data_IF_466606302982
#
_entry.id   IF_466606302982
#
_cell.length_a   1.000
_cell.length_b   1.000
_cell.length_c   1.000
_cell.angle_alpha   90.00
_cell.angle_beta   90.00
_cell.angle_gamma   90.00
#
_symmetry.space_group_name_H-M   'P 1'
#
loop_
_entity.id
_entity.type
_entity.pdbx_description
1 polymer ?
#
# COMPACT_ATOMS: atom_id res chain seq x y z
N UNK A 1 -6.21 16.05 0.06
CA UNK A 1 -5.01 15.48 0.31
C UNK A 1 -4.23 15.82 1.47
N UNK A 2 -4.65 16.70 2.33
CA UNK A 2 -3.82 17.39 3.60
C UNK A 2 -4.66 16.40 4.84
N UNK A 3 -5.91 16.14 4.80
CA UNK A 3 -6.64 15.05 5.55
C UNK A 3 -5.56 13.68 5.53
N UNK A 4 -5.18 13.76 4.72
CA UNK A 4 -4.31 11.87 4.62
C UNK A 4 -3.05 12.14 5.32
N UNK A 5 -2.56 13.30 4.93
CA UNK A 5 -1.43 13.56 5.80
C UNK A 5 -1.27 13.73 7.31
N UNK A 6 -2.83 14.73 7.44
CA UNK A 6 -2.84 14.51 9.08
C UNK A 6 -3.07 13.28 9.79
N UNK A 7 -3.62 12.18 9.08
CA UNK A 7 -3.96 10.97 9.75
C UNK A 7 -2.61 10.29 9.66
N UNK A 8 -1.68 10.31 8.88
CA UNK A 8 -0.34 9.20 8.68
C UNK A 8 0.03 10.00 9.69
N UNK A 9 0.71 11.41 10.11
CA UNK A 9 1.36 11.82 10.81
C UNK A 9 0.50 11.58 12.52
N UNK A 10 -0.45 11.61 12.70
CA UNK A 10 -1.09 11.42 13.88
C UNK A 10 -1.08 9.68 14.09
N UNK A 11 -1.28 9.06 13.34
CA UNK A 11 -0.40 7.28 13.66
C UNK A 11 0.63 7.08 13.99
N UNK A 12 1.56 8.18 13.21
CA UNK A 12 3.13 8.21 13.25
C UNK A 12 3.51 8.05 14.80
N UNK A 13 2.50 9.53 15.73
CA UNK A 13 2.57 9.73 16.32
C UNK A 13 1.98 8.71 17.65
N UNK A 14 1.03 8.23 17.61
CA UNK A 14 0.56 6.69 18.21
C UNK A 14 1.49 6.07 18.52
N UNK A 15 1.72 4.98 16.98
CA UNK A 15 2.60 3.79 16.92
C UNK A 15 3.96 4.21 17.49
N UNK A 16 4.68 5.44 17.34
CA UNK A 16 5.66 5.77 18.29
C UNK A 16 5.28 5.63 19.66
N UNK A 17 4.71 6.51 20.38
CA UNK A 17 4.21 6.47 21.86
C UNK A 17 3.79 5.30 22.22
N UNK A 18 3.25 4.98 21.51
CA UNK A 18 3.01 2.49 21.89
C UNK A 18 4.49 2.01 22.12
N UNK A 19 5.04 2.54 20.92
CA UNK A 19 6.74 1.24 20.91
C UNK A 19 7.16 2.13 21.84
N UNK A 20 7.32 3.14 21.95
CA UNK A 20 8.30 3.68 23.87
C UNK A 20 7.76 2.75 25.36
N UNK A 21 5.89 2.16 25.03
CA UNK A 21 5.65 2.21 26.60
C UNK A 21 5.79 0.40 26.37
N UNK A 22 6.25 -0.32 25.43
CA UNK A 22 5.48 -1.51 25.38
C UNK A 22 6.70 -2.22 24.27
N UNK A 23 8.03 -2.97 25.22
CA UNK A 23 8.93 -3.94 24.65
C UNK A 23 8.54 -4.54 24.14
N UNK A 24 7.48 -5.53 24.26
CA UNK A 24 7.16 -6.82 23.57
C UNK A 24 6.20 -6.32 22.80
N UNK A 25 5.60 -5.70 22.28
CA UNK A 25 4.88 -5.03 20.84
C UNK A 25 5.39 -4.00 20.26
N UNK A 26 6.75 -3.33 20.10
CA UNK A 26 7.47 -2.60 20.08
C UNK A 26 7.76 -3.00 18.38
N UNK A 27 7.62 -4.23 18.12
CA UNK A 27 8.43 -4.68 17.02
C UNK A 27 6.92 -4.45 15.94
N UNK A 28 5.95 -4.83 16.51
CA UNK A 28 4.90 -4.68 15.56
C UNK A 28 4.09 -3.15 15.01
N UNK A 29 4.07 -2.38 16.43
CA UNK A 29 4.42 -0.84 16.09
C UNK A 29 5.30 -0.29 15.20
N UNK A 30 6.20 -0.56 14.93
CA UNK A 30 7.46 -0.49 14.17
C UNK A 30 7.25 -1.02 13.18
N UNK A 31 6.61 -1.82 12.48
CA UNK A 31 6.48 -2.96 11.31
C UNK A 31 5.21 -1.77 10.65
N UNK A 32 4.14 -1.52 11.64
CA UNK A 32 2.93 -0.71 11.03
C UNK A 32 3.51 0.64 10.40
N UNK A 33 4.45 1.50 11.91
CA UNK A 33 5.10 2.70 11.36
C UNK A 33 5.95 2.94 9.66
N UNK A 34 6.73 1.83 9.79
CA UNK A 34 7.85 1.57 8.97
C UNK A 34 6.28 1.66 7.60
N UNK A 35 5.59 1.29 7.55
CA UNK A 35 4.67 0.87 6.42
C UNK A 35 4.15 2.83 6.09
N UNK A 36 3.77 3.30 6.87
CA UNK A 36 2.96 4.67 7.08
C UNK A 36 3.98 5.69 6.69
N UNK A 37 5.00 5.29 7.17
CA UNK A 37 5.80 6.62 6.54
C UNK A 37 6.62 6.35 4.97
N UNK A 38 6.61 5.20 4.52
CA UNK A 38 6.51 4.82 3.23
C UNK A 38 5.43 5.06 2.58
N UNK A 39 4.28 4.80 3.15
CA UNK A 39 3.39 5.19 2.01
C UNK A 39 3.03 7.01 2.17
N UNK A 40 3.64 7.92 3.23
CA UNK A 40 3.74 9.30 3.84
C UNK A 40 4.86 9.95 2.81
N UNK A 41 5.96 9.38 2.55
CA UNK A 41 6.80 9.50 1.47
C UNK A 41 6.25 9.66 0.32
N UNK A 42 5.32 8.70 -0.41
CA UNK A 42 4.71 8.59 -1.37
C UNK A 42 3.86 9.54 -1.86
N UNK A 43 3.24 9.76 -0.99
CA UNK A 43 2.11 10.66 -1.01
C UNK A 43 2.49 12.14 -1.36
N UNK A 44 4.01 12.63 -0.10
CA UNK A 44 4.46 13.85 -0.60
C UNK A 44 5.01 14.09 -2.00
N UNK A 45 5.75 12.93 -2.71
CA UNK A 45 6.40 12.88 -4.05
C UNK A 45 5.18 13.05 -4.62
N UNK A 46 3.99 12.51 -5.00
CA UNK A 46 2.79 12.64 -5.74
C UNK A 46 2.32 14.05 -5.60
N UNK A 47 2.22 14.48 -4.49
CA UNK A 47 1.55 15.81 -4.17
C UNK A 47 2.40 16.95 -4.74
N UNK A 48 4.05 16.87 -4.51
CA UNK A 48 5.24 17.68 -5.17
C UNK A 48 4.93 17.20 -6.82
N UNK A 49 5.13 16.66 -7.36
CA UNK A 49 4.38 16.53 -8.64
C UNK A 49 2.89 17.24 -9.36
N UNK A 50 2.45 17.08 -8.41
CA UNK A 50 0.99 17.95 -8.63
C UNK A 50 0.84 19.40 -8.67
N UNK A 51 1.18 19.75 -7.62
CA UNK A 51 1.78 20.95 -7.37
C UNK A 51 2.63 21.93 -8.09
N UNK A 52 3.63 21.31 -8.54
CA UNK A 52 4.43 21.74 -9.50
C UNK A 52 3.55 22.32 -10.84
N UNK A 53 3.63 23.64 -11.07
CA UNK A 53 3.36 24.54 -11.66
C UNK A 53 3.71 23.96 -13.19
N UNK A 54 4.94 23.70 -13.37
CA UNK A 54 5.54 23.41 -15.23
C UNK A 54 5.09 21.81 -15.08
N UNK A 55 4.99 20.78 -14.58
CA UNK A 55 4.25 19.33 -14.21
C UNK A 55 3.26 19.67 -15.15
N UNK A 56 2.33 20.19 -13.76
CA UNK A 56 0.97 20.22 -14.36
C UNK A 56 0.24 21.07 -15.65
N UNK A 57 1.18 21.73 -16.06
CA UNK A 57 0.79 22.59 -17.03
C UNK A 57 1.02 21.81 -18.64
N UNK A 58 2.36 21.22 -17.74
CA UNK A 58 2.71 20.04 -19.43
C UNK A 58 1.37 19.09 -19.21
N UNK A 59 1.10 18.27 -17.98
CA UNK A 59 0.00 17.20 -18.01
C UNK A 59 -1.47 18.27 -18.80
N UNK A 60 -1.69 19.57 -18.55
CA UNK A 60 -2.75 20.13 -19.29
C UNK A 60 -2.59 20.17 -20.43
N UNK A 61 -1.37 20.23 -21.24
CA UNK A 61 -1.40 20.32 -22.23
C UNK A 61 -1.04 19.22 -23.39
N UNK A 62 -0.68 18.16 -22.73
CA UNK A 62 -0.92 17.18 -23.23
C UNK A 62 -2.16 16.30 -23.24
N UNK A 63 -2.91 16.40 -22.06
CA UNK A 63 -4.52 15.78 -22.39
C UNK A 63 -5.13 16.71 -23.69
N UNK A 64 -4.99 18.45 -23.03
CA UNK A 64 -5.48 19.01 -24.98
C UNK A 64 -4.81 18.91 -25.84
N UNK A 65 -4.18 18.38 -26.57
CA UNK A 65 -3.79 17.84 -27.38
C UNK A 65 -4.01 16.65 -28.08
N UNK A 66 -4.56 15.51 -26.80
CA UNK A 66 -5.35 14.71 -27.32
C UNK A 66 -6.72 14.47 -27.24
N UNK A 67 -7.36 15.95 -26.65
CA UNK A 67 -8.80 16.08 -26.59
C UNK A 67 -9.51 16.57 -28.12
N UNK A 68 -7.96 17.74 -28.39
CA UNK A 68 -8.27 18.32 -29.86
C UNK A 68 -7.76 17.11 -31.32
N UNK A 69 -7.48 16.26 -30.71
CA UNK A 69 -7.14 15.30 -31.99
C UNK A 69 -8.75 14.48 -31.95
N UNK A 70 -8.67 14.35 -30.36
CA UNK A 70 -9.98 13.47 -30.50
C UNK A 70 -11.79 14.01 -31.10
N UNK A 71 -11.50 15.19 -30.80
CA UNK A 71 -12.63 16.02 -31.40
C UNK A 71 -12.56 15.99 -32.73
N UNK A 72 -11.88 16.19 -33.70
CA UNK A 72 -11.55 16.18 -35.14
C UNK A 72 -11.70 15.09 -35.93
N UNK A 73 -12.01 14.11 -35.24
CA UNK A 73 -12.36 12.55 -35.80
C UNK A 73 -13.74 11.84 -35.40
N UNK A 74 -14.51 12.05 -36.59
CA UNK A 74 -15.91 11.54 -35.94
C UNK A 74 -15.66 10.15 -35.27
N UNK A 75 -14.96 9.53 -36.20
CA UNK A 75 -14.60 7.89 -35.30
C UNK A 75 -14.49 7.76 -33.96
N UNK A 76 -14.05 8.51 -33.44
CA UNK A 76 -13.58 8.70 -31.65
C UNK A 76 -14.83 9.35 -30.79
N UNK A 77 -15.94 9.60 -31.72
CA UNK A 77 -17.46 10.04 -31.03
C UNK A 77 -16.77 9.75 -29.21
N UNK A 78 -17.27 8.66 -28.69
CA UNK A 78 -17.47 7.31 -27.98
C UNK A 78 -16.43 8.44 -27.04
N UNK A 79 -14.94 8.63 -27.05
CA UNK A 79 -13.93 8.71 -26.49
C UNK A 79 -13.84 10.20 -25.83
N UNK A 80 -14.34 10.54 -27.13
CA UNK A 80 -14.54 12.62 -26.63
C UNK A 80 -16.30 12.91 -25.69
N UNK A 81 -17.08 11.86 -25.51
CA UNK A 81 -18.31 11.77 -24.75
C UNK A 81 -17.40 11.02 -23.35
N UNK A 82 -16.78 10.35 -23.61
CA UNK A 82 -16.09 9.85 -22.36
C UNK A 82 -15.75 10.43 -21.24
N UNK A 83 -14.96 11.47 -21.60
CA UNK A 83 -14.68 12.74 -20.37
C UNK A 83 -16.12 13.24 -19.96
N UNK A 84 -16.98 13.51 -20.42
CA UNK A 84 -18.31 14.13 -19.12
C UNK A 84 -18.57 12.92 -18.57
N UNK A 85 -18.45 11.34 -18.96
CA UNK A 85 -18.95 10.30 -18.38
C UNK A 85 -18.03 10.57 -16.76
N UNK A 86 -17.02 10.77 -17.17
CA UNK A 86 -15.78 10.52 -16.41
C UNK A 86 -15.67 11.55 -15.21
N UNK A 87 -15.52 12.51 -15.63
CA UNK A 87 -16.34 13.58 -14.84
C UNK A 87 -17.38 13.67 -13.87
N UNK A 88 -18.68 13.11 -14.50
CA UNK A 88 -19.70 13.03 -14.07
C UNK A 88 -19.80 12.30 -13.05
N UNK A 89 -19.06 10.66 -13.15
CA UNK A 89 -19.10 9.42 -12.32
C UNK A 89 -17.82 10.03 -11.18
N UNK A 90 -16.95 10.75 -11.29
CA UNK A 90 -15.81 11.29 -10.35
C UNK A 90 -16.68 12.24 -9.41
N UNK A 91 -17.66 12.91 -10.38
CA UNK A 91 -18.75 13.94 -8.75
C UNK A 91 -19.25 12.99 -8.57
N UNK A 92 -19.69 11.60 -8.46
CA UNK A 92 -21.17 11.03 -7.71
C UNK A 92 -20.02 10.05 -6.73
N UNK A 93 -18.84 9.26 -7.01
CA UNK A 93 -17.94 9.37 -6.22
C UNK A 93 -17.39 10.30 -5.21
N UNK A 94 -17.68 11.19 -5.51
CA UNK A 94 -17.10 12.53 -4.08
C UNK A 94 -17.87 12.80 -3.66
N UNK A 95 -19.51 12.65 -3.98
CA UNK A 95 -20.41 12.76 -2.87
C UNK A 95 -20.37 11.69 -1.89
N UNK A 96 -20.15 10.86 -2.25
CA UNK A 96 -20.36 8.86 -1.30
C UNK A 96 -18.96 8.93 -0.78
N UNK A 97 -18.01 9.95 -1.18
CA UNK A 97 -16.24 9.03 -0.78
C UNK A 97 -16.51 9.01 1.40
N UNK A 98 -17.04 10.15 1.89
CA UNK A 98 -16.47 10.02 3.27
C UNK A 98 -17.66 8.75 3.82
N UNK A 99 -18.75 8.10 3.03
CA UNK A 99 -19.29 6.96 3.42
C UNK A 99 -18.56 6.18 3.34
N UNK A 100 -17.98 5.87 1.72
CA UNK A 100 -17.26 4.58 1.34
C UNK A 100 -16.37 4.53 1.90
N UNK A 101 -15.08 5.63 1.87
CA UNK A 101 -14.17 5.38 2.41
C UNK A 101 -13.73 5.32 4.22
N UNK A 102 -14.46 5.69 5.03
CA UNK A 102 -14.83 5.30 6.43
C UNK A 102 -15.71 3.92 6.40
N UNK A 103 -16.78 3.26 5.44
CA UNK A 103 -17.23 1.98 6.15
C UNK A 103 -17.02 0.84 5.31
N UNK A 104 -16.44 1.03 3.77
CA UNK A 104 -16.57 0.14 2.90
C UNK A 104 -14.89 -0.38 2.62
N UNK A 105 -14.10 1.26 2.49
CA UNK A 105 -12.39 1.31 1.68
C UNK A 105 -11.79 -0.26 2.46
N UNK A 106 -11.82 -1.46 1.59
CA UNK A 106 -10.57 -2.25 1.24
C UNK A 106 -9.14 -1.50 0.29
N UNK A 107 -9.25 -0.85 -0.73
CA UNK A 107 -8.29 -0.01 -1.80
C UNK A 107 -8.72 1.04 -1.26
N UNK A 108 -7.68 2.53 -1.07
CA UNK A 108 -8.20 3.93 -1.24
C UNK A 108 -7.18 3.98 -2.63
N UNK A 109 -8.12 5.08 -3.07
CA UNK A 109 -7.61 6.17 -4.73
C UNK A 109 -5.85 5.90 -4.47
N UNK A 110 -5.81 6.23 -6.23
CA UNK A 110 -4.59 5.68 -6.55
C UNK A 110 -3.53 4.93 -6.38
N UNK A 111 -2.77 3.80 -6.96
CA UNK A 111 -1.95 3.22 -6.75
C UNK A 111 -0.96 3.58 -5.09
N UNK A 112 -1.30 2.23 -4.06
CA UNK A 112 -0.24 2.13 -3.22
C UNK A 112 -0.42 2.99 -1.89
N UNK A 113 -1.61 3.42 -2.02
CA UNK A 113 -2.23 4.08 -0.39
C UNK A 113 -3.84 3.24 0.21
N UNK A 114 -3.18 3.23 1.05
CA UNK A 114 -4.11 2.15 2.33
C UNK A 114 -4.89 3.71 2.97
N UNK A 115 -6.18 4.34 3.04
CA UNK A 115 -6.73 5.45 2.91
C UNK A 115 -7.42 4.50 4.55
N UNK A 116 -7.71 5.50 5.23
CA UNK A 116 -8.47 5.10 6.71
C UNK A 116 -8.97 4.05 6.89
N UNK A 117 -8.70 2.88 7.28
CA UNK A 117 -10.40 2.43 7.77
C UNK A 117 -10.68 2.76 8.40
N UNK A 118 -12.36 2.95 8.32
CA UNK A 118 -13.15 2.66 9.60
C UNK A 118 -12.80 1.46 10.83
N UNK A 119 -13.02 1.56 11.54
CA UNK A 119 -12.43 0.71 13.08
C UNK A 119 -11.34 -0.01 12.62
N UNK A 120 -9.94 0.53 12.40
CA UNK A 120 -9.18 0.06 12.15
C UNK A 120 -8.79 -0.71 13.27
N UNK A 121 -8.31 -2.29 12.71
CA UNK A 121 -7.59 -3.27 13.71
C UNK A 121 -8.06 -4.48 12.89
N UNK A 122 -7.52 -6.07 13.78
CA UNK A 122 -7.38 -7.10 13.15
C UNK A 122 -8.95 -7.92 13.64
N UNK A 123 -9.33 -7.26 14.84
CA UNK A 123 -10.82 -8.07 15.34
C UNK A 123 -12.02 -7.52 14.65
N UNK A 124 -11.63 -6.07 14.30
CA UNK A 124 -13.18 -5.73 13.30
C UNK A 124 -12.64 -6.46 11.83
N UNK A 125 -11.46 -6.56 11.14
CA UNK A 125 -11.13 -6.93 10.00
C UNK A 125 -12.16 -8.31 10.01
N UNK A 126 -11.82 -9.39 10.87
CA UNK A 126 -12.34 -10.72 11.10
C UNK A 126 -13.71 -10.94 11.52
N UNK A 127 -14.54 -9.95 12.33
CA UNK A 127 -15.73 -9.43 12.60
C UNK A 127 -16.58 -9.46 11.22
N UNK A 128 -16.13 -8.60 10.30
CA UNK A 128 -16.79 -8.33 8.73
C UNK A 128 -16.33 -9.52 7.98
N UNK A 129 -15.79 -10.25 7.94
CA UNK A 129 -14.97 -11.51 7.25
C UNK A 129 -16.25 -12.56 7.22
N UNK A 130 -16.10 -12.54 9.09
CA UNK A 130 -17.23 -13.82 9.30
C UNK A 130 -18.98 -13.33 8.31
N UNK A 131 -19.01 -11.99 9.15
CA UNK A 131 -20.61 -11.84 8.72
C UNK A 131 -20.75 -11.74 7.01
N UNK A 132 -19.49 -11.53 6.16
CA UNK A 132 -19.77 -11.67 4.76
C UNK A 132 -19.57 -12.53 4.42
N UNK A 133 -18.97 -13.65 4.65
CA UNK A 133 -18.44 -15.09 4.17
C UNK A 133 -20.30 -15.98 4.11
N UNK A 134 -20.80 -15.24 5.07
CA UNK A 134 -21.70 -16.20 5.23
C UNK A 134 -22.98 -15.58 4.38
N UNK A 135 -22.86 -13.93 4.15
CA UNK A 135 -24.30 -13.87 3.06
C UNK A 135 -23.40 -14.66 1.64
N UNK A 136 -22.12 -14.19 1.18
CA UNK A 136 -21.49 -14.48 0.00
C UNK A 136 -21.57 -15.72 -0.75
N UNK A 137 -21.65 -16.65 0.69
CA UNK A 137 -21.82 -18.24 0.56
C UNK A 137 -22.80 -18.49 -0.15
N UNK A 138 -24.12 -17.69 0.46
CA UNK A 138 -25.59 -17.91 -0.05
C UNK A 138 -26.01 -17.68 -1.95
N UNK A 139 -24.67 -16.71 -2.19
CA UNK A 139 -25.01 -16.18 -3.62
C UNK A 139 -24.29 -17.85 -4.69
N UNK A 140 -24.38 -17.70 -6.03
CA UNK A 140 -23.68 -18.44 -6.52
C UNK A 140 -22.17 -17.44 -6.78
N UNK A 141 -21.68 -18.67 -6.80
CA UNK A 141 -19.59 -18.02 -7.13
C UNK A 141 -19.25 -16.74 -7.83
N UNK A 142 -19.47 -16.55 -9.11
CA UNK A 142 -19.87 -15.86 -10.18
C UNK A 142 -19.95 -14.08 -9.71
N UNK A 143 -21.05 -14.45 -8.64
CA UNK A 143 -22.11 -13.12 -8.36
C UNK A 143 -21.39 -12.61 -6.80
N UNK A 144 -20.49 -13.62 -6.16
CA UNK A 144 -19.75 -13.22 -4.85
C UNK A 144 -19.04 -12.04 -4.74
N UNK A 145 -18.70 -11.19 -3.98
CA UNK A 145 -17.54 -10.27 -3.70
C UNK A 145 -16.21 -11.56 -4.11
N UNK A 146 -15.47 -10.65 -5.18
CA UNK A 146 -13.88 -11.30 -5.42
C UNK A 146 -13.25 -11.80 -4.19
N UNK A 147 -13.38 -11.64 -3.16
CA UNK A 147 -12.47 -11.79 -2.35
C UNK A 147 -13.14 -13.16 -1.48
N UNK A 148 -14.62 -13.76 -1.95
CA UNK A 148 -15.15 -14.60 -1.27
C UNK A 148 -15.24 -15.66 -2.34
N UNK A 149 -14.72 -15.32 -3.57
CA UNK A 149 -15.38 -16.21 -4.70
C UNK A 149 -14.23 -17.94 -4.64
N UNK A 150 -14.08 -18.75 -4.92
CA UNK A 150 -13.75 -20.53 -4.55
C UNK A 150 -12.50 -20.14 -4.99
N UNK A 151 -11.75 -19.12 -5.52
CA UNK A 151 -10.58 -19.29 -6.05
C UNK A 151 -9.93 -18.15 -5.46
N UNK A 152 -10.62 -17.55 -3.93
CA UNK A 152 -10.07 -16.79 -3.26
C UNK A 152 -10.07 -17.14 -2.26
N UNK A 153 -10.50 -18.22 -1.97
CA UNK A 153 -10.79 -19.12 -0.53
C UNK A 153 -9.27 -19.07 0.43
N UNK A 154 -8.58 -19.68 0.09
CA UNK A 154 -7.12 -20.57 0.41
C UNK A 154 -6.45 -19.11 1.21
N UNK A 155 -6.74 -17.90 0.40
CA UNK A 155 -6.05 -16.64 0.70
C UNK A 155 -7.08 -16.29 1.86
N UNK A 156 -8.13 -15.79 1.66
CA UNK A 156 -9.43 -15.73 2.76
C UNK A 156 -9.51 -16.67 4.42
N UNK A 157 -9.02 -17.94 3.86
CA UNK A 157 -9.15 -18.42 5.44
C UNK A 157 -7.18 -18.42 5.66
N UNK A 158 -6.52 -18.13 5.07
CA UNK A 158 -5.09 -17.84 5.69
C UNK A 158 -5.21 -16.44 6.58
N UNK A 159 -6.00 -15.35 5.67
CA UNK A 159 -5.51 -13.99 6.59
C UNK A 159 -6.95 -14.48 7.84
N UNK A 160 -8.06 -15.13 7.60
CA UNK A 160 -9.23 -14.91 8.58
C UNK A 160 -8.44 -16.42 9.86
N UNK A 161 -7.64 -17.17 9.93
CA UNK A 161 -7.35 -17.81 10.69
C UNK A 161 -5.59 -18.11 10.99
N UNK A 162 -5.11 -16.52 10.70
CA UNK A 162 -3.98 -16.26 11.26
C UNK A 162 -3.19 -16.37 12.50
N UNK A 163 -2.41 -16.71 13.03
CA UNK A 163 -1.86 -17.06 14.14
C UNK A 163 -1.11 -15.78 15.07
N UNK A 164 -1.09 -14.83 14.10
CA UNK A 164 -0.26 -13.51 14.84
C UNK A 164 -0.96 -13.07 15.74
N UNK A 165 0.05 -12.83 16.79
CA UNK A 165 -0.43 -12.34 18.09
C UNK A 165 -1.24 -11.11 17.41
N UNK A 166 -2.23 -11.02 18.43
CA UNK A 166 -3.48 -9.85 18.66
C UNK A 166 -3.19 -9.14 20.30
N UNK A 167 -2.48 -7.90 20.49
CA UNK A 167 -2.63 -7.33 21.61
C UNK A 167 -3.72 -6.25 21.89
N UNK A 168 -4.42 -6.27 23.10
CA UNK A 168 -5.75 -5.78 23.06
C UNK A 168 -5.23 -4.28 23.40
N UNK A 169 -4.24 -4.19 24.03
CA UNK A 169 -4.43 -2.47 24.56
C UNK A 169 -3.66 -1.97 23.02
N UNK A 170 -2.69 -2.60 22.23
CA UNK A 170 -2.81 -2.34 20.86
C UNK A 170 -3.97 -2.36 19.65
N UNK A 171 -4.94 -3.13 19.58
CA UNK A 171 -6.10 -3.04 19.21
C UNK A 171 -7.09 -1.72 19.65
N UNK A 172 -7.00 -1.29 21.33
CA UNK A 172 -7.91 -0.46 21.72
C UNK A 172 -7.04 0.93 21.02
N UNK A 173 -6.06 0.94 21.59
CA UNK A 173 -5.46 2.28 20.62
C UNK A 173 -5.61 2.56 19.41
N UNK A 174 -5.63 1.75 18.47
CA UNK A 174 -5.86 1.73 17.33
C UNK A 174 -7.77 1.99 16.91
N UNK A 175 -8.27 1.12 17.67
CA UNK A 175 -9.73 1.59 17.48
C UNK A 175 -10.40 2.10 17.77
N UNK A 176 -9.68 3.02 18.96
CA UNK A 176 -10.07 4.57 20.06
C UNK A 176 -9.73 5.62 18.81
N UNK A 177 -8.62 5.74 18.01
CA UNK A 177 -8.08 6.50 17.03
C UNK A 177 -9.00 6.45 16.62
N UNK A 178 -9.05 5.55 15.54
CA UNK A 178 -10.09 5.33 14.24
C UNK A 178 -12.06 5.92 14.74
N UNK A 179 -11.85 5.58 15.66
CA UNK A 179 -13.88 5.54 16.44
C UNK A 179 -13.46 6.95 16.69
N UNK A 180 -12.37 7.83 17.18
CA UNK A 180 -12.65 9.30 17.19
C UNK A 180 -12.26 9.95 16.18
N UNK A 181 -11.47 9.55 15.08
CA UNK A 181 -11.64 10.05 13.50
C UNK A 181 -13.06 9.78 13.06
N UNK A 182 -13.71 8.99 13.18
CA UNK A 182 -15.30 8.68 13.08
C UNK A 182 -15.96 10.15 13.48
N UNK A 183 -16.35 9.97 15.00
CA UNK A 183 -16.67 11.37 15.46
C UNK A 183 -16.68 12.53 15.04
N UNK A 184 -15.16 12.88 14.50
CA UNK A 184 -14.86 13.93 14.10
C UNK A 184 -15.14 14.03 12.63
N UNK A 185 -15.62 13.38 11.65
CA UNK A 185 -15.76 13.06 10.24
C UNK A 185 -17.18 13.53 9.97
N UNK A 186 -18.13 12.44 11.17
CA UNK A 186 -19.46 12.77 10.67
C UNK A 186 -20.36 13.53 11.71
N UNK A 187 -19.82 13.75 13.02
CA UNK A 187 -20.14 14.45 14.00
C UNK A 187 -20.85 13.78 14.86
N UNK A 188 -20.93 13.92 16.19
CA UNK A 188 -21.47 13.67 17.45
C UNK A 188 -22.58 13.34 17.25
N UNK A 189 -23.91 14.04 16.40
CA UNK A 189 -25.40 13.70 16.54
C UNK A 189 -25.47 12.99 15.04
N UNK A 190 -24.69 12.74 14.40
CA UNK A 190 -24.92 11.05 13.34
C UNK A 190 -25.65 10.12 14.16
N UNK A 191 -27.06 9.98 13.58
CA UNK A 191 -27.22 8.27 14.20
C UNK A 191 -26.39 7.35 13.79
N UNK A 192 -25.71 7.16 12.92
CA UNK A 192 -24.58 5.78 12.55
C UNK A 192 -23.90 5.95 13.99
N UNK A 193 -23.65 7.55 13.86
CA UNK A 193 -22.12 7.44 15.30
C UNK A 193 -22.77 7.38 16.22
N UNK A 194 -23.80 7.58 16.46
CA UNK A 194 -24.32 7.63 18.34
C UNK A 194 -25.09 6.08 18.40
N UNK A 195 -25.53 5.29 17.30
CA UNK A 195 -25.19 3.53 16.95
C UNK A 195 -24.01 2.69 17.69
N UNK A 196 -22.87 3.54 16.89
CA UNK A 196 -21.46 2.75 16.83
C UNK A 196 -21.35 2.98 18.16
N UNK A 197 -21.10 4.43 19.05
CA UNK A 197 -20.38 4.85 20.25
C UNK A 197 -21.47 4.23 21.24
N UNK A 198 -22.66 3.46 21.31
CA UNK A 198 -23.47 3.30 22.01
C UNK A 198 -23.49 3.74 23.40
N UNK A 199 -23.48 5.37 23.77
CA UNK A 199 -23.35 6.52 24.63
C UNK A 199 -22.35 6.29 25.47
N UNK A 200 -21.19 6.14 24.40
CA UNK A 200 -20.00 5.84 25.21
C UNK A 200 -18.70 6.90 24.79
N UNK A 201 -17.54 7.21 25.50
CA UNK A 201 -16.64 7.66 24.46
C UNK A 201 -15.98 6.50 23.41
N UNK A 202 -15.38 7.55 22.71
CA UNK A 202 -14.33 6.29 21.14
C UNK A 202 -13.42 5.43 22.19
N UNK A 203 -12.91 6.07 23.13
CA UNK A 203 -12.05 5.00 24.32
C UNK A 203 -12.82 3.97 25.04
N UNK A 204 -13.56 4.10 25.48
CA UNK A 204 -14.59 3.18 26.12
C UNK A 204 -15.13 2.44 25.55
N UNK A 205 -16.02 2.32 24.29
CA UNK A 205 -16.44 1.63 23.34
C UNK A 205 -15.38 0.93 22.76
N UNK A 206 -13.75 1.31 22.58
CA UNK A 206 -12.72 0.37 21.77
C UNK A 206 -12.54 -0.62 22.84
N UNK A 207 -12.34 -0.39 24.40
CA UNK A 207 -12.68 -1.14 25.29
C UNK A 207 -13.25 -2.45 25.33
N UNK A 208 -14.37 -1.88 25.61
CA UNK A 208 -15.65 -2.89 25.35
C UNK A 208 -15.61 -3.80 24.06
N UNK A 209 -15.50 -3.32 23.00
CA UNK A 209 -15.30 -3.85 22.17
C UNK A 209 -14.38 -5.35 21.97
N UNK A 210 -13.21 -4.46 22.33
CA UNK A 210 -11.84 -5.30 22.18
C UNK A 210 -11.54 -6.60 23.75
N UNK A 211 -12.52 -6.40 24.56
CA UNK A 211 -12.55 -6.89 26.15
C UNK A 211 -13.20 -8.06 25.50
N UNK A 212 -14.50 -7.89 25.29
CA UNK A 212 -15.30 -8.79 25.14
C UNK A 212 -15.65 -9.59 23.78
N UNK A 213 -14.75 -9.10 23.02
CA UNK A 213 -14.48 -10.08 21.95
C UNK A 213 -14.02 -11.54 22.26
N UNK A 214 -14.41 -12.32 21.16
CA UNK A 214 -13.56 -13.66 21.53
C UNK A 214 -13.03 -13.95 19.93
N UNK A 215 -13.10 -12.86 19.29
CA UNK A 215 -12.70 -13.29 17.77
C UNK A 215 -10.71 -13.12 18.37
N UNK A 216 -10.17 -13.44 18.81
CA UNK A 216 -8.63 -13.38 19.25
C UNK A 216 -8.25 -14.81 18.89
N UNK A 217 -8.86 -15.45 19.35
CA UNK A 217 -8.95 -17.02 19.53
C UNK A 217 -9.26 -17.53 18.11
N UNK A 218 -8.11 -18.30 17.40
CA UNK A 218 -8.29 -19.20 15.87
C UNK A 218 -9.14 -19.80 15.98
N UNK A 219 -9.47 -21.05 17.26
CA UNK A 219 -10.37 -21.79 17.04
C UNK A 219 -11.81 -21.66 17.11
N UNK A 220 -12.45 -20.31 17.56
CA UNK A 220 -13.40 -19.33 17.51
C UNK A 220 -13.37 -19.07 16.26
N UNK A 221 -12.43 -18.38 15.63
CA UNK A 221 -13.03 -18.15 13.89
C UNK A 221 -13.25 -18.93 12.91
N UNK A 222 -12.22 -20.27 13.69
CA UNK A 222 -12.62 -21.22 12.70
C UNK A 222 -14.07 -22.08 12.60
N UNK A 223 -14.39 -22.38 13.86
CA UNK A 223 -15.72 -22.27 14.41
C UNK A 223 -16.81 -21.53 13.83
N UNK A 224 -16.92 -20.44 13.56
CA UNK A 224 -17.94 -19.28 13.72
C UNK A 224 -18.16 -19.03 11.79
N UNK A 225 -16.55 -19.39 11.27
CA UNK A 225 -16.47 -19.46 9.83
C UNK A 225 -17.55 -20.79 9.41
N UNK A 226 -17.74 -21.36 9.73
CA UNK A 226 -18.68 -22.60 9.21
C UNK A 226 -19.79 -22.54 9.50
N UNK A 227 -20.39 -21.36 10.38
CA UNK A 227 -21.65 -21.62 10.80
C UNK A 227 -22.75 -20.35 9.81
N UNK A 228 -24.12 -20.36 10.05
CA UNK A 228 -24.92 -19.66 9.15
C UNK A 228 -25.21 -18.48 10.31
N UNK A 229 -25.82 -17.55 9.66
CA UNK A 229 -26.02 -16.29 10.12
C UNK A 229 -26.44 -16.46 11.81
N UNK A 230 -27.86 -17.07 11.60
CA UNK A 230 -28.47 -17.65 12.79
C UNK A 230 -27.02 -17.81 13.92
N UNK A 231 -26.59 -18.43 14.07
CA UNK A 231 -25.12 -18.94 15.12
C UNK A 231 -24.34 -17.91 15.20
N UNK A 232 -24.07 -16.61 13.85
CA UNK A 232 -23.14 -15.71 14.04
C UNK A 232 -23.82 -14.74 14.88
N UNK A 233 -24.80 -14.57 15.18
CA UNK A 233 -26.27 -14.12 15.76
C UNK A 233 -25.75 -13.98 17.47
N UNK A 234 -26.40 -15.46 17.57
CA UNK A 234 -26.09 -16.16 18.75
C UNK A 234 -25.21 -15.98 19.26
N UNK A 235 -24.07 -15.72 18.79
CA UNK A 235 -22.57 -16.25 19.65
C UNK A 235 -22.66 -14.52 20.34
N UNK A 236 -23.50 -13.77 19.90
CA UNK A 236 -23.17 -12.32 20.72
C UNK A 236 -21.71 -11.22 21.24
N UNK A 237 -21.03 -11.70 19.96
CA UNK A 237 -20.20 -10.91 20.11
C UNK A 237 -19.63 -9.30 19.76
N UNK A 238 -19.32 -8.94 20.63
CA UNK A 238 -19.53 -7.22 20.37
C UNK A 238 -19.05 -6.92 19.26
N UNK A 239 -17.89 -7.22 18.74
CA UNK A 239 -17.02 -7.11 17.52
C UNK A 239 -18.48 -7.60 16.31
N UNK A 240 -18.43 -8.66 16.50
CA UNK A 240 -19.58 -9.06 15.16
C UNK A 240 -20.30 -8.01 15.37
N UNK A 241 -21.35 -7.44 16.40
CA UNK A 241 -22.48 -6.53 16.10
C UNK A 241 -22.06 -5.47 16.17
N UNK A 242 -21.36 -4.81 16.39
CA UNK A 242 -20.42 -3.67 15.43
C UNK A 242 -20.11 -3.97 13.60
N UNK A 243 -19.69 -4.77 13.50
CA UNK A 243 -19.52 -4.68 12.24
C UNK A 243 -21.09 -5.20 11.80
N UNK A 244 -22.08 -6.07 12.02
CA UNK A 244 -23.24 -5.84 11.40
C UNK A 244 -24.16 -4.83 11.19
N UNK A 245 -23.68 -3.96 12.62
CA UNK A 245 -24.58 -2.89 12.28
C UNK A 245 -24.32 -1.41 11.19
N UNK A 246 -22.55 -1.57 10.69
CA UNK A 246 -22.25 -1.12 9.60
C UNK A 246 -22.07 -1.58 8.57
N UNK A 247 -22.43 -2.90 7.97
CA UNK A 247 -22.37 -3.96 6.77
C UNK A 247 -23.67 -2.85 6.05
N UNK A 248 -24.22 -2.94 6.22
CA UNK A 248 -25.60 -2.18 5.52
C UNK A 248 -25.38 -1.06 5.06
N UNK A 249 -25.17 0.07 5.70
CA UNK A 249 -24.37 1.02 4.92
C UNK A 249 -23.05 1.07 4.24
N UNK A 250 -22.38 0.37 4.74
CA UNK A 250 -21.07 0.08 4.05
C UNK A 250 -21.15 -0.45 2.30
N UNK A 251 -22.36 -1.54 2.48
CA UNK A 251 -22.46 -2.37 1.35
C UNK A 251 -23.72 -1.21 -0.08
N UNK A 252 -24.47 -0.49 0.65
CA UNK A 252 -24.53 0.66 -0.24
C UNK A 252 -23.46 1.87 -0.75
N UNK A 253 -22.81 2.03 0.01
CA UNK A 253 -21.66 3.02 -0.38
C UNK A 253 -20.99 2.22 -1.64
N UNK A 254 -20.68 1.10 -1.00
CA UNK A 254 -19.82 0.55 -1.65
C UNK A 254 -20.85 0.15 -3.11
N UNK A 255 -22.31 -0.19 -3.31
CA UNK A 255 -22.64 -0.17 -4.83
C UNK A 255 -22.61 1.21 -5.51
N UNK A 256 -23.00 2.06 -5.00
CA UNK A 256 -22.81 3.04 -5.51
C UNK A 256 -21.35 3.36 -5.89
N UNK A 257 -20.12 3.47 -5.16
CA UNK A 257 -19.08 3.25 -5.86
C UNK A 257 -18.47 2.53 -6.96
N UNK A 258 -18.91 1.22 -6.86
CA UNK A 258 -18.49 0.23 -7.79
C UNK A 258 -19.61 0.71 -9.10
N UNK A 259 -20.78 1.08 -9.20
CA UNK A 259 -21.51 1.57 -10.19
C UNK A 259 -20.53 2.71 -11.06
N UNK A 260 -20.09 3.75 -10.35
CA UNK A 260 -18.90 5.10 -10.84
C UNK A 260 -18.06 4.21 -11.31
N UNK A 261 -17.36 3.33 -11.02
CA UNK A 261 -15.45 2.42 -11.25
C UNK A 261 -16.14 2.07 -12.53
N UNK A 262 -16.82 1.38 -12.89
CA UNK A 262 -17.66 0.79 -14.08
C UNK A 262 -17.60 1.78 -15.36
N UNK A 263 -17.93 2.96 -14.64
CA UNK A 263 -18.71 3.71 -15.83
C UNK A 263 -16.98 4.81 -16.42
N UNK A 264 -16.54 4.76 -15.23
CA UNK A 264 -14.70 4.70 -15.12
C UNK A 264 -13.96 3.96 -16.13
N UNK A 265 -14.08 2.80 -15.87
CA UNK A 265 -13.36 1.50 -16.54
C UNK A 265 -13.85 1.58 -18.46
N UNK A 266 -14.88 1.89 -18.36
CA UNK A 266 -15.25 2.37 -19.71
C UNK A 266 -14.89 3.37 -20.47
N UNK A 267 -15.14 4.38 -19.89
CA UNK A 267 -14.41 5.73 -20.53
C UNK A 267 -12.97 6.14 -20.50
N UNK A 268 -12.13 5.67 -19.26
CA UNK A 268 -10.85 4.74 -19.74
C UNK A 268 -10.38 4.22 -20.97
N UNK A 269 -11.11 3.16 -21.29
CA UNK A 269 -11.44 2.21 -22.46
C UNK A 269 -11.40 2.97 -23.68
N UNK A 270 -12.11 3.53 -23.85
CA UNK A 270 -12.74 4.11 -24.88
C UNK A 270 -11.68 5.50 -25.00
N UNK A 271 -11.23 5.90 -24.42
CA UNK A 271 -10.17 7.27 -24.37
C UNK A 271 -8.54 6.35 -24.79
N UNK A 272 -8.52 5.21 -23.68
CA UNK A 272 -7.16 4.45 -24.51
C UNK A 272 -7.27 4.19 -25.76
N UNK A 273 -8.01 3.91 -26.53
CA UNK A 273 -8.89 3.21 -27.96
C UNK A 273 -8.18 4.09 -28.36
N UNK A 274 -8.70 5.37 -28.52
CA UNK A 274 -8.46 6.75 -29.38
C UNK A 274 -7.24 7.26 -29.21
N UNK A 275 -6.13 7.07 -28.01
CA UNK A 275 -5.06 7.44 -27.91
C UNK A 275 -4.23 6.56 -28.91
N UNK A 276 -4.58 5.33 -28.53
CA UNK A 276 -3.49 4.03 -29.58
C UNK A 276 -3.61 4.58 -31.04
N UNK A 277 -5.11 5.02 -31.83
CA UNK A 277 -5.11 5.05 -32.82
C UNK A 277 -4.78 6.49 -33.38
N UNK A 278 -4.77 7.35 -32.31
CA UNK A 278 -4.17 8.85 -32.91
C UNK A 278 -2.12 8.80 -32.75
N UNK A 279 -1.99 8.24 -31.20
CA UNK A 279 -0.12 7.75 -30.93
C UNK A 279 0.02 6.82 -31.69
N UNK A 280 -0.16 5.86 -32.26
CA UNK A 280 0.72 4.40 -32.12
C UNK A 280 0.83 3.94 -30.97
N UNK A 281 1.63 2.46 -30.72
CA UNK A 281 1.97 1.51 -30.52
C UNK A 281 3.36 2.21 -29.32
N UNK A 282 3.47 3.03 -29.49
CA UNK A 282 4.98 3.68 -29.04
C UNK A 282 4.76 3.44 -27.66
N UNK A 283 3.84 3.81 -26.89
CA UNK A 283 3.72 3.72 -25.36
C UNK A 283 3.48 2.80 -24.87
N UNK A 284 4.40 2.18 -24.37
CA UNK A 284 4.49 1.15 -23.43
C UNK A 284 3.16 0.98 -22.13
N UNK A 285 2.47 -0.26 -22.55
CA UNK A 285 0.84 -0.03 -21.38
C UNK A 285 1.34 -0.33 -19.82
N UNK A 286 0.50 0.01 -18.91
CA UNK A 286 0.26 -0.12 -17.45
C UNK A 286 0.55 -1.11 -16.95
N UNK A 287 1.40 -1.20 -15.97
CA UNK A 287 1.27 -2.11 -15.14
C UNK A 287 0.07 -3.95 -14.91
N UNK A 288 0.45 -4.66 -15.65
CA UNK A 288 -1.33 -5.42 -15.65
C UNK A 288 -0.56 -7.10 -15.15
N UNK A 289 0.17 -7.04 -14.09
CA UNK A 289 0.57 -8.36 -13.34
C UNK A 289 0.99 -9.44 -13.94
N UNK A 290 1.46 -9.08 -15.60
CA UNK A 290 2.48 -10.07 -16.47
C UNK A 290 3.59 -9.55 -16.79
N UNK A 291 4.82 -10.29 -16.99
CA UNK A 291 6.04 -10.39 -17.16
C UNK A 291 6.69 -8.98 -17.79
N UNK A 292 6.77 -8.19 -17.67
CA UNK A 292 7.70 -6.60 -18.31
C UNK A 292 9.08 -6.76 -18.05
N UNK A 293 9.59 -6.12 -18.59
CA UNK A 293 10.67 -5.38 -18.96
C UNK A 293 10.85 -4.03 -18.63
N UNK A 294 11.55 -3.51 -17.86
CA UNK A 294 11.66 -2.07 -17.74
C UNK A 294 13.21 -2.11 -18.18
N UNK A 295 13.84 -0.96 -18.54
CA UNK A 295 15.23 -0.81 -19.12
C UNK A 295 15.72 0.56 -18.99
N UNK A 296 17.19 0.40 -18.75
CA UNK A 296 17.90 1.90 -18.11
C UNK A 296 19.82 1.17 -18.10
N UNK A 297 20.42 2.41 -18.02
CA UNK A 297 21.61 2.47 -17.64
C UNK A 297 22.05 2.82 -15.98
N UNK A 298 22.74 1.70 -15.47
CA UNK A 298 23.54 2.30 -14.25
C UNK A 298 24.30 3.53 -14.37
N UNK A 299 23.72 4.43 -13.80
CA UNK A 299 24.43 5.83 -13.90
C UNK A 299 23.77 6.75 -12.40
N UNK A 300 25.16 7.46 -12.04
CA UNK A 300 24.48 8.70 -11.28
C UNK A 300 23.76 9.51 -11.52
N UNK A 301 24.22 10.72 -10.57
CA UNK A 301 23.03 11.72 -11.16
C UNK A 301 23.35 13.09 -10.63
N UNK A 302 23.17 14.13 -10.42
CA UNK A 302 23.58 15.22 -9.77
C UNK A 302 22.99 15.64 -9.39
N UNK A 303 23.01 16.28 -7.75
CA UNK A 303 21.80 17.36 -7.22
C UNK A 303 22.60 17.88 -6.31
N UNK A 304 22.45 19.61 -6.17
CA UNK A 304 22.77 20.67 -5.80
C UNK A 304 24.23 20.82 -5.77
N UNK A 305 24.43 20.57 -7.25
CA UNK A 305 25.93 20.89 -7.76
C UNK A 305 26.85 20.11 -7.21
N UNK A 306 26.20 18.51 -6.78
CA UNK A 306 27.14 17.29 -6.32
C UNK A 306 27.27 16.47 -7.64
N UNK A 307 28.16 15.30 -8.18
CA UNK A 307 27.51 14.40 -8.09
C UNK A 307 27.47 13.17 -7.70
N UNK A 308 26.36 12.55 -7.24
CA UNK A 308 25.69 11.08 -6.85
C UNK A 308 26.39 10.01 -7.53
N UNK A 309 27.48 9.49 -7.13
CA UNK A 309 27.39 8.06 -7.77
C UNK A 309 27.02 7.06 -8.29
N UNK A 310 26.84 6.32 -8.85
CA UNK A 310 25.83 5.21 -9.37
C UNK A 310 25.78 4.04 -8.18
N UNK A 311 27.14 4.07 -7.66
CA UNK A 311 27.14 2.48 -6.43
C UNK A 311 27.32 3.14 -5.13
N UNK A 312 26.57 2.59 -4.18
CA UNK A 312 27.39 2.42 -2.97
C UNK A 312 28.17 1.56 -2.68
N UNK A 313 28.94 1.34 -0.91
CA UNK A 313 29.85 0.61 -0.62
C UNK A 313 29.24 0.31 0.36
N UNK A 314 30.08 -0.91 1.22
CA UNK A 314 29.96 -1.31 2.66
C UNK A 314 30.63 -0.65 3.47
N UNK A 315 31.62 0.70 3.37
CA UNK A 315 32.56 1.35 3.81
C UNK A 315 31.28 2.70 4.01
N UNK A 316 30.48 3.19 3.15
CA UNK A 316 29.58 4.13 2.62
C UNK A 316 28.19 3.57 4.18
N UNK A 317 28.17 2.84 4.23
CA UNK A 317 27.26 2.14 5.11
C UNK A 317 27.65 2.30 6.65
N UNK A 318 28.78 1.62 6.94
CA UNK A 318 29.38 2.23 8.20
C UNK A 318 29.14 3.64 8.47
N UNK A 319 29.89 4.32 7.62
CA UNK A 319 30.44 5.87 7.72
C UNK A 319 28.39 6.76 7.84
N UNK A 320 27.81 6.29 7.19
CA UNK A 320 26.24 6.35 7.22
C UNK A 320 25.69 6.88 8.73
N UNK A 321 26.05 5.66 9.09
CA UNK A 321 25.73 5.25 10.62
C UNK A 321 26.52 5.92 11.67
N UNK A 322 27.94 6.01 11.43
CA UNK A 322 28.43 7.03 12.46
C UNK A 322 28.43 8.28 11.93
N UNK A 323 28.11 8.74 11.00
CA UNK A 323 27.69 10.23 10.39
C UNK A 323 26.26 10.88 11.84
N UNK A 324 25.73 9.76 11.80
CA UNK A 324 24.24 10.26 12.40
C UNK A 324 24.53 9.48 14.51
N UNK A 325 25.56 9.36 14.70
CA UNK A 325 25.75 8.47 15.95
C UNK A 325 25.54 7.42 16.34
N UNK A 326 25.52 6.66 15.36
CA UNK A 326 24.97 5.20 15.09
C UNK A 326 23.89 4.77 15.93
N UNK A 327 22.59 6.03 16.05
CA UNK A 327 21.50 5.74 16.51
C UNK A 327 20.32 5.63 15.55
N UNK A 328 19.36 4.95 15.82
CA UNK A 328 18.15 5.23 15.27
C UNK A 328 17.78 6.92 14.55
N UNK A 329 17.49 6.33 13.18
CA UNK A 329 17.39 4.90 12.52
C UNK A 329 18.31 4.85 11.69
N UNK A 330 19.36 5.16 12.07
CA UNK A 330 20.58 4.62 11.14
C UNK A 330 21.65 3.89 12.26
N UNK A 331 21.15 3.27 13.41
CA UNK A 331 21.73 2.41 13.86
C UNK A 331 21.33 0.90 13.31
N UNK A 332 22.79 0.14 13.33
CA UNK A 332 23.17 -0.83 12.42
C UNK A 332 22.65 -2.17 13.24
N UNK A 333 22.61 -3.46 12.91
CA UNK A 333 22.15 -4.52 13.98
C UNK A 333 23.45 -4.84 14.62
N UNK A 334 23.51 -5.47 15.47
CA UNK A 334 24.72 -5.55 16.18
C UNK A 334 25.22 -6.80 15.60
N UNK A 335 24.64 -7.81 14.52
CA UNK A 335 25.37 -8.72 13.89
C UNK A 335 26.52 -8.08 13.01
N UNK A 336 25.64 -6.85 11.91
CA UNK A 336 26.63 -6.17 11.64
C UNK A 336 27.83 -5.16 11.99
N UNK A 337 27.62 -4.85 13.01
CA UNK A 337 28.33 -3.96 13.80
C UNK A 337 29.50 -5.42 14.13
N UNK A 338 29.32 -6.82 15.12
CA UNK A 338 30.31 -7.45 15.02
C UNK A 338 31.14 -7.89 14.31
N UNK A 339 30.38 -8.15 12.81
CA UNK A 339 31.37 -8.71 11.50
C UNK A 339 31.86 -7.74 11.14
N UNK A 340 31.87 -6.71 11.26
CA UNK A 340 32.44 -5.78 10.27
C UNK A 340 33.79 -5.85 9.83
N UNK A 341 34.91 -6.08 10.47
CA UNK A 341 36.16 -6.53 10.62
C UNK A 341 35.86 -7.70 9.14
N UNK A 342 35.29 -8.74 8.90
CA UNK A 342 35.20 -9.60 8.22
C UNK A 342 35.05 -9.44 6.82
N UNK A 343 34.20 -8.22 6.36
CA UNK A 343 33.80 -7.59 5.19
C UNK A 343 34.54 -6.97 4.84
N UNK A 344 34.49 -7.26 3.10
CA UNK A 344 35.26 -6.29 2.25
C UNK A 344 34.28 -5.02 1.96
N UNK A 345 34.75 -4.06 2.63
CA UNK A 345 34.02 -2.87 3.31
C UNK A 345 34.01 -1.89 1.20
N UNK A 346 34.89 -2.50 0.59
CA UNK A 346 34.95 -1.77 -1.31
C UNK A 346 33.66 -2.60 -1.84
N UNK A 347 33.23 -3.96 -1.41
CA UNK A 347 31.93 -4.54 -1.96
C UNK A 347 31.08 -3.25 -1.85
N UNK A 348 30.80 -3.29 -3.76
CA UNK A 348 29.20 -2.47 -3.43
C UNK A 348 28.55 -3.04 -3.23
N UNK A 349 27.19 -1.82 -2.19
CA UNK A 349 26.46 -2.69 -1.93
C UNK A 349 25.26 -2.23 -2.54
N UNK A 350 24.76 -1.03 -2.77
CA UNK A 350 23.68 -0.78 -3.96
C UNK A 350 24.32 0.00 -5.50
N UNK A 351 23.06 -0.48 -6.46
CA UNK A 351 23.70 0.55 -7.64
C UNK A 351 22.28 1.38 -7.99
N UNK A 352 22.25 2.57 -8.64
CA UNK A 352 21.29 3.06 -8.94
C UNK A 352 20.86 2.95 -10.47
N UNK A 353 20.31 2.97 -11.34
CA UNK A 353 19.71 3.33 -13.46
C UNK A 353 18.77 4.11 -13.24
N UNK A 354 18.73 4.57 -14.31
CA UNK A 354 17.79 5.14 -15.07
C UNK A 354 16.37 4.39 -15.64
N UNK A 355 16.53 2.88 -14.95
CA UNK A 355 15.17 2.21 -15.54
C UNK A 355 13.73 3.34 -15.02
N UNK A 356 12.78 3.11 -15.79
CA UNK A 356 10.93 3.59 -15.21
C UNK A 356 10.85 2.65 -14.81
N UNK A 357 10.84 2.91 -13.03
CA UNK A 357 10.17 1.74 -11.97
C UNK A 357 8.93 2.59 -11.40
N UNK A 358 8.13 1.79 -11.15
CA UNK A 358 6.84 2.22 -10.31
C UNK A 358 6.46 1.18 -9.09
N UNK A 359 5.66 1.35 -8.28
CA UNK A 359 5.18 0.46 -7.40
C UNK A 359 4.73 -0.70 -7.80
N UNK A 360 5.48 -2.00 -7.65
CA UNK A 360 5.10 -3.31 -7.80
C UNK A 360 6.52 -4.24 -7.87
N UNK A 361 7.31 -2.91 -8.53
CA UNK A 361 8.65 -3.79 -9.48
C UNK A 361 9.39 -4.21 -8.23
N UNK A 362 9.15 -3.56 -6.61
CA UNK A 362 10.38 -4.14 -5.30
C UNK A 362 10.30 -5.57 -5.46
N UNK A 363 11.68 -6.44 -5.31
CA UNK A 363 12.10 -7.66 -5.43
C UNK A 363 12.19 -8.38 -6.99
N UNK A 364 11.73 -7.53 -7.91
CA UNK A 364 11.99 -8.00 -8.87
C UNK A 364 13.58 -7.98 -9.17
N UNK A 365 14.03 -9.37 -10.77
CA UNK A 365 15.29 -9.77 -10.50
C UNK A 365 16.13 -8.25 -11.65
N UNK A 366 17.04 -7.45 -11.60
CA UNK A 366 18.00 -7.26 -12.26
C UNK A 366 18.55 -8.00 -13.04
N UNK A 367 19.15 -7.68 -14.40
CA UNK A 367 19.82 -8.57 -15.02
C UNK A 367 21.07 -7.93 -16.09
N UNK A 368 21.92 -8.09 -16.36
CA UNK A 368 22.82 -7.06 -17.40
C UNK A 368 22.56 -7.44 -18.39
N UNK A 369 23.26 -7.33 -19.80
CA UNK A 369 22.83 -7.23 -21.19
C UNK A 369 23.56 -9.03 -21.68
N UNK A 370 23.94 -9.63 -21.01
CA UNK A 370 24.32 -11.16 -21.01
C UNK A 370 23.68 -12.05 -20.07
N UNK A 371 22.26 -11.07 -19.45
CA UNK A 371 21.20 -11.81 -18.89
C UNK A 371 21.88 -12.64 -17.69
N UNK A 372 22.70 -11.91 -16.63
CA UNK A 372 23.11 -12.37 -15.59
C UNK A 372 22.66 -11.94 -14.71
N UNK A 373 22.16 -12.32 -13.18
CA UNK A 373 21.72 -11.77 -12.17
C UNK A 373 22.69 -11.05 -11.65
N UNK A 374 22.32 -8.99 -11.51
CA UNK A 374 23.40 -8.21 -10.81
C UNK A 374 22.39 -7.55 -9.50
N UNK A 375 21.56 -7.93 -9.12
CA UNK A 375 20.75 -7.73 -8.18
C UNK A 375 19.14 -7.44 -8.27
N UNK A 376 18.61 -6.88 -6.98
CA UNK A 376 17.59 -6.92 -6.86
C UNK A 376 16.53 -5.35 -6.57
N UNK A 377 16.18 -5.22 -7.53
CA UNK A 377 15.38 -3.69 -7.55
C UNK A 377 14.37 -3.43 -6.12
N UNK A 378 14.86 -2.67 -5.28
CA UNK A 378 13.77 -2.32 -4.16
C UNK A 378 13.48 -1.28 -3.77
N UNK A 379 13.60 0.07 -4.02
CA UNK A 379 13.22 1.47 -3.77
C UNK A 379 13.52 2.35 -4.93
N UNK A 380 12.89 3.66 -5.15
CA UNK A 380 13.36 4.51 -6.12
C UNK A 380 13.75 5.94 -5.00
N UNK A 381 15.14 6.19 -5.42
CA UNK A 381 15.52 7.48 -4.90
C UNK A 381 13.96 8.39 -4.82
N UNK A 382 14.38 9.65 -3.77
CA UNK A 382 13.49 10.45 -3.00
C UNK A 382 12.82 11.63 -4.73
N UNK A 383 13.19 11.84 -5.73
CA UNK A 383 13.43 11.99 -6.91
C UNK A 383 12.51 11.52 -8.05
N UNK A 384 12.65 10.10 -7.72
CA UNK A 384 11.89 9.19 -8.70
C UNK A 384 10.32 9.29 -8.15
N UNK A 385 9.67 9.80 -6.68
CA UNK A 385 8.27 10.04 -6.53
C UNK A 385 7.47 10.69 -7.81
N UNK A 386 8.66 11.67 -8.43
CA UNK A 386 7.37 12.34 -9.16
C UNK A 386 7.36 11.28 -10.68
N UNK A 387 8.04 10.32 -10.69
CA UNK A 387 7.48 9.17 -11.71
C UNK A 387 6.02 8.75 -11.43
N UNK A 388 5.28 8.72 -10.84
CA UNK A 388 3.80 8.76 -10.26
C UNK A 388 2.88 9.48 -11.51
N UNK A 389 3.84 11.15 -11.93
CA UNK A 389 2.82 11.71 -12.83
C UNK A 389 3.56 12.06 -14.14
N UNK A 390 4.65 12.26 -14.00
CA UNK A 390 5.83 12.31 -15.25
C UNK A 390 7.03 11.58 -14.96
N UNK A 391 7.59 10.95 -16.26
CA UNK A 391 8.53 10.63 -16.40
C UNK A 391 9.83 11.52 -16.84
N UNK A 392 10.82 11.32 -15.85
CA UNK A 392 11.98 12.35 -15.95
C UNK A 392 13.13 11.09 -15.82
N UNK A 393 14.23 11.85 -16.37
CA UNK A 393 15.35 10.81 -16.05
C UNK A 393 16.67 11.64 -15.46
N UNK A 394 16.59 13.06 -15.37
CA UNK A 394 16.97 14.08 -15.06
C UNK A 394 17.74 13.17 -13.29
N UNK A 395 17.04 13.13 -12.37
CA UNK A 395 17.47 12.74 -11.16
C UNK A 395 16.78 11.54 -10.34
N UNK A 396 15.78 11.13 -10.92
CA UNK A 396 14.96 9.98 -10.68
C UNK A 396 15.89 9.09 -10.83
N UNK A 397 16.36 7.69 -10.39
CA UNK A 397 16.82 6.64 -10.09
C UNK A 397 15.61 5.52 -9.10
N UNK A 398 16.19 4.44 -9.93
CA UNK A 398 15.58 3.21 -9.76
C UNK A 398 16.85 2.47 -8.50
N UNK A 399 16.65 2.11 -7.18
CA UNK A 399 17.38 1.74 -7.02
C UNK A 399 17.58 0.13 -6.09
N UNK A 400 18.62 -0.80 -6.57
CA UNK A 400 18.94 -1.74 -6.68
C UNK A 400 20.00 -2.19 -5.28
N UNK A 401 20.09 -3.85 -5.20
CA UNK A 401 20.84 -4.10 -4.03
C UNK A 401 21.41 -4.67 -4.93
N UNK A 402 23.23 -4.65 -4.71
CA UNK A 402 23.88 -5.23 -5.61
C UNK A 402 24.24 -6.73 -5.46
N UNK A 403 24.45 -7.59 -6.25
CA UNK A 403 24.44 -9.57 -6.41
C UNK A 403 25.85 -9.34 -5.20
N UNK A 404 26.86 -8.74 -5.19
CA UNK A 404 27.92 -8.83 -4.79
C UNK A 404 27.87 -9.11 -3.44
N UNK A 405 27.01 -7.60 -3.08
CA UNK A 405 26.89 -7.39 -1.35
C UNK A 405 26.04 -8.34 -1.34
N UNK A 406 24.72 -9.16 -1.49
CA UNK A 406 24.10 -10.48 -1.43
C UNK A 406 25.18 -11.54 -0.54
N UNK A 407 26.05 -11.62 -1.79
CA UNK A 407 26.63 -12.73 -1.45
C UNK A 407 27.63 -12.60 -0.34
N UNK A 408 28.45 -11.45 -0.05
CA UNK A 408 29.39 -10.86 0.83
C UNK A 408 28.68 -11.31 2.10
N UNK A 409 27.32 -10.40 2.21
CA UNK A 409 26.77 -10.07 3.59
C UNK A 409 26.18 -12.36 3.44
N UNK A 410 25.76 -12.84 3.07
CA UNK A 410 25.74 -14.44 3.18
C UNK A 410 26.73 -14.95 3.41
N UNK A 411 27.77 -14.73 3.19
CA UNK A 411 28.94 -15.53 3.99
C UNK A 411 29.97 -15.14 4.77
N UNK A 412 30.00 -13.44 4.91
CA UNK A 412 30.61 -13.06 6.33
C UNK A 412 29.70 -12.55 7.15
N UNK A 413 28.35 -11.71 7.00
CA UNK A 413 27.33 -11.67 8.08
C UNK A 413 26.57 -12.19 8.52
N UNK A 414 26.34 -13.19 7.76
CA UNK A 414 25.11 -14.14 7.84
C UNK A 414 25.44 -15.67 8.41
N UNK A 415 27.05 -16.28 7.79
CA UNK A 415 27.16 -17.21 8.16
C UNK A 415 26.89 -19.02 7.37
N UNK A 416 26.13 -17.74 5.82
CA UNK A 416 25.23 -18.52 4.96
C UNK A 416 26.34 -18.84 3.46
N UNK A 417 27.51 -19.54 3.85
CA UNK A 417 28.36 -19.70 2.95
C UNK A 417 27.63 -21.12 2.07
N UNK A 418 26.85 -22.05 2.31
CA UNK A 418 26.07 -22.79 1.80
C UNK A 418 25.14 -22.30 1.27
N UNK A 419 24.25 -21.47 1.20
CA UNK A 419 23.18 -21.01 0.39
C UNK A 419 23.94 -19.80 -0.47
N UNK A 420 24.75 -19.23 -0.56
CA UNK A 420 25.97 -18.40 -1.03
C UNK A 420 26.34 -19.25 -2.25
N UNK A 421 26.77 -20.39 -1.72
CA UNK A 421 27.66 -21.81 -3.01
C UNK A 421 26.87 -21.88 -3.99
N UNK A 422 25.17 -22.48 -3.46
CA UNK A 422 23.93 -22.71 -4.34
C UNK A 422 23.48 -21.22 -5.07
N UNK A 423 23.24 -20.70 -4.90
CA UNK A 423 23.33 -19.27 -5.43
C UNK A 423 24.62 -19.16 -6.53
N UNK A 424 25.66 -19.27 -6.53
CA UNK A 424 26.34 -18.90 -7.61
C UNK A 424 27.36 -20.56 -8.34
N UNK A 425 26.24 -21.26 -8.04
CA UNK A 425 25.70 -22.48 -8.99
C UNK A 425 26.69 -23.65 -8.63
N UNK A 426 27.23 -23.70 -7.54
CA UNK A 426 28.32 -24.78 -6.91
C UNK A 426 27.60 -25.81 -6.82
N UNK A 427 28.22 -26.51 -7.52
CA UNK A 427 27.49 -28.04 -7.71
C UNK A 427 28.09 -28.56 -6.05
N UNK A 428 27.08 -28.87 -5.36
CA UNK A 428 27.48 -29.52 -3.92
C UNK A 428 28.13 -31.06 -4.39
#
# INVERSE_FOLDING_TARGET
>A
MPYVLQMFNRREVLELAYGARSCENARKARDDLFGDQNNRKRYYGYLAGLLDPEIWAALQAREQKLRDAISRDPKLRLANDAYDRLKTAQMEIAKNARLYNYLEQERPVPVGYRGPRAFFGNLFKYARLLIRAVDERAKPNGERISQFRDSARDSLELELFSTEPIYDDYEILRLTDSLTDFVSKFGADDPLVKKVLAGKSPHDRAVELVSGTKLKDVAVRKELYGKDAAALQAAHDPMIDLARLVDGPAREAKKIYDAQEEIKKQGYSEIAKARFAIEGTDSYPDATFTLRLSYGTVRGYEQDGKQIPAFTDFAGLYQRSAEHDNKPPFDLPKRWVDKKSSLDLATHFNFVSDADIIGGNSGSPVVNKENEFVGIIFDGNIQSLVLDCIFTDTQARAVSVDSAAIIEALRKTYDASALADELEGAKK
#
